data_IF_152150442069
#
_entry.id   IF_152150442069
#
_cell.length_a   1.000
_cell.length_b   1.000
_cell.length_c   1.000
_cell.angle_alpha   90.00
_cell.angle_beta   90.00
_cell.angle_gamma   90.00
#
_symmetry.space_group_name_H-M   'P 1'
#
loop_
_entity.id
_entity.type
_entity.pdbx_description
1 polymer ?
#
# COMPACT_ATOMS: atom_id res chain seq x y z
N UNK A 1 39.54 -26.13 74.86
CA UNK A 1 40.12 -25.78 73.31
C UNK A 1 38.84 -25.40 72.51
N UNK A 2 38.19 -24.25 71.71
CA UNK A 2 37.49 -23.52 71.77
C UNK A 2 37.45 -24.13 70.07
N UNK A 3 35.81 -24.34 69.74
CA UNK A 3 35.42 -24.65 68.65
C UNK A 3 35.10 -22.87 67.63
N UNK A 4 35.15 -22.36 66.65
CA UNK A 4 35.21 -21.30 66.63
C UNK A 4 34.90 -21.57 65.39
N UNK A 5 33.64 -21.45 64.58
CA UNK A 5 33.27 -21.32 63.19
C UNK A 5 33.43 -20.09 62.58
N UNK A 6 34.22 -19.98 61.53
CA UNK A 6 34.66 -18.68 60.37
C UNK A 6 33.50 -19.05 59.19
N UNK A 7 32.58 -17.42 59.57
CA UNK A 7 31.93 -17.25 57.98
C UNK A 7 32.76 -17.14 57.63
N UNK A 8 32.81 -17.19 55.88
CA UNK A 8 33.27 -16.22 54.92
C UNK A 8 31.92 -16.29 53.78
N UNK A 9 31.49 -15.32 53.25
CA UNK A 9 30.86 -14.57 52.48
C UNK A 9 32.06 -14.34 51.31
N UNK A 10 31.67 -14.48 50.39
CA UNK A 10 32.46 -13.94 48.86
C UNK A 10 31.44 -12.73 48.71
N UNK A 11 31.42 -11.59 48.50
CA UNK A 11 31.16 -10.89 47.61
C UNK A 11 31.41 -10.69 46.36
N UNK A 12 30.26 -10.47 45.35
CA UNK A 12 30.14 -9.53 44.19
C UNK A 12 31.28 -9.85 42.92
N UNK A 13 30.66 -11.28 42.18
CA UNK A 13 30.87 -10.30 40.94
C UNK A 13 29.70 -10.51 39.85
N UNK A 14 29.37 -9.15 39.72
CA UNK A 14 28.56 -8.78 38.55
C UNK A 14 29.70 -9.18 37.41
N UNK A 15 28.55 -10.02 36.77
CA UNK A 15 28.89 -10.39 35.46
C UNK A 15 27.67 -9.72 34.67
N UNK A 16 27.43 -8.56 34.45
CA UNK A 16 26.23 -8.07 33.25
C UNK A 16 26.31 -8.96 32.16
N UNK A 17 25.04 -9.66 31.83
CA UNK A 17 24.84 -10.31 31.07
C UNK A 17 24.46 -9.32 29.72
N UNK A 18 25.24 -9.32 28.64
CA UNK A 18 25.38 -8.39 27.85
C UNK A 18 24.05 -8.09 27.18
N UNK A 19 23.19 -7.27 27.18
CA UNK A 19 22.12 -6.91 25.97
C UNK A 19 23.16 -7.08 25.13
N UNK A 20 22.23 -8.14 24.35
CA UNK A 20 22.39 -8.56 22.73
C UNK A 20 21.81 -7.42 22.06
N UNK A 21 22.21 -6.94 21.47
CA UNK A 21 21.61 -5.64 20.47
C UNK A 21 20.81 -6.50 19.86
N UNK A 22 19.91 -6.23 19.88
CA UNK A 22 18.47 -7.40 19.11
C UNK A 22 18.57 -6.63 17.99
N UNK A 23 18.86 -7.41 16.89
CA UNK A 23 18.18 -6.54 15.43
C UNK A 23 17.25 -6.21 15.80
N UNK A 24 16.92 -4.99 14.53
CA UNK A 24 15.71 -4.20 14.93
C UNK A 24 14.60 -5.24 14.29
N UNK A 25 13.30 -4.99 14.68
CA UNK A 25 12.09 -5.94 14.61
C UNK A 25 11.61 -5.59 13.18
N UNK A 26 11.94 -6.24 12.25
CA UNK A 26 11.44 -6.22 10.56
C UNK A 26 10.39 -6.91 10.02
N UNK A 27 9.54 -6.56 9.50
CA UNK A 27 8.78 -7.17 8.43
C UNK A 27 9.30 -8.22 7.57
N UNK A 28 8.56 -9.15 7.52
CA UNK A 28 9.37 -10.25 5.77
C UNK A 28 9.11 -9.77 4.46
N UNK A 29 9.63 -9.92 3.58
CA UNK A 29 9.45 -9.83 2.51
C UNK A 29 8.30 -10.18 1.80
N UNK A 30 7.80 -10.80 1.59
CA UNK A 30 6.30 -11.42 1.67
C UNK A 30 5.33 -10.56 2.45
N UNK A 31 5.45 -9.97 3.30
CA UNK A 31 4.43 -9.06 4.26
C UNK A 31 4.46 -7.89 3.51
N UNK A 32 5.72 -7.28 2.60
CA UNK A 32 5.60 -5.78 2.15
C UNK A 32 5.18 -6.14 0.97
N UNK A 33 5.72 -6.96 0.36
CA UNK A 33 5.37 -7.80 -0.80
C UNK A 33 4.07 -7.08 -1.05
N UNK A 34 2.92 -8.34 -0.37
CA UNK A 34 1.57 -7.76 -0.24
C UNK A 34 0.84 -6.59 -0.24
N UNK A 35 1.42 -5.99 0.94
CA UNK A 35 0.78 -4.92 1.26
C UNK A 35 1.39 -3.65 0.12
N UNK A 36 2.20 -3.59 -0.74
CA UNK A 36 2.40 -2.98 -1.81
C UNK A 36 1.96 -3.60 -3.29
N UNK A 37 0.74 -4.53 -3.47
CA UNK A 37 0.22 -5.17 -4.51
C UNK A 37 -1.24 -4.81 -4.04
N UNK A 38 -1.47 -3.66 -3.28
CA UNK A 38 -2.64 -3.45 -2.68
C UNK A 38 -3.48 -2.61 -3.99
N UNK A 39 -4.05 -2.90 -4.24
CA UNK A 39 -4.99 -1.83 -5.33
C UNK A 39 -5.92 -0.51 -4.61
N UNK A 40 -5.69 0.74 -5.12
CA UNK A 40 -7.24 1.53 -4.78
C UNK A 40 -8.63 1.08 -4.92
N UNK A 41 -8.76 0.71 -5.91
CA UNK A 41 -9.81 0.10 -6.56
C UNK A 41 -10.35 -0.29 -5.72
N UNK A 42 -10.02 -1.62 -5.96
CA UNK A 42 -9.34 -2.80 -4.70
C UNK A 42 -10.38 -2.70 -3.44
N UNK A 43 -9.45 -1.65 -2.59
CA UNK A 43 -9.58 -1.17 -1.12
C UNK A 43 -11.49 -0.15 -1.40
N UNK A 44 -11.16 0.54 -2.59
CA UNK A 44 -12.44 0.89 -2.44
C UNK A 44 -13.90 0.07 -2.49
N UNK A 45 -13.73 -1.13 -2.85
CA UNK A 45 -14.88 -2.61 -3.11
C UNK A 45 -15.01 -2.87 -1.39
N UNK A 46 -14.41 -2.61 -0.93
CA UNK A 46 -14.19 -3.31 0.58
C UNK A 46 -15.02 -1.85 1.26
N UNK A 47 -15.42 -0.85 1.08
CA UNK A 47 -15.84 0.21 1.91
C UNK A 47 -17.41 -0.05 2.46
N UNK A 48 -17.69 -0.58 3.26
CA UNK A 48 -19.10 -0.90 3.90
C UNK A 48 -19.22 -0.53 5.29
N UNK A 49 -20.18 -1.00 5.71
CA UNK A 49 -20.34 -1.65 7.12
C UNK A 49 -21.33 -2.64 7.54
N UNK A 50 -20.61 -3.70 8.88
CA UNK A 50 -21.65 -4.94 9.23
C UNK A 50 -21.37 -4.63 10.81
N UNK A 51 -22.28 -5.18 11.47
CA UNK A 51 -22.41 -5.51 12.65
C UNK A 51 -22.82 -6.82 13.12
N UNK A 52 -22.20 -7.36 14.01
CA UNK A 52 -22.19 -8.74 14.62
C UNK A 52 -22.84 -8.59 15.78
N UNK A 53 -23.91 -9.64 15.93
CA UNK A 53 -24.29 -9.76 17.98
C UNK A 53 -22.92 -10.40 18.61
N UNK A 54 -22.67 -10.26 19.60
CA UNK A 54 -21.98 -10.54 20.78
C UNK A 54 -22.68 -11.75 21.49
N UNK A 55 -22.43 -12.88 21.47
CA UNK A 55 -23.11 -13.86 22.20
C UNK A 55 -21.70 -14.94 22.87
N UNK A 56 -22.35 -14.93 24.72
CA UNK A 56 -21.94 -15.92 24.86
C UNK A 56 -21.83 -17.64 24.22
N UNK A 57 -20.98 -19.02 25.23
CA UNK A 57 -21.11 -19.70 24.63
C UNK A 57 -22.22 -20.23 25.03
N UNK A 58 -22.83 -20.24 25.87
CA UNK A 58 -24.64 -20.83 25.96
C UNK A 58 -25.69 -20.12 24.72
N UNK A 59 -24.79 -18.90 24.21
CA UNK A 59 -25.88 -18.40 23.02
C UNK A 59 -26.84 -17.36 23.83
N UNK A 60 -26.70 -16.37 24.73
CA UNK A 60 -26.54 -15.64 25.62
C UNK A 60 -26.64 -14.51 24.73
N UNK A 61 -27.48 -13.06 24.01
CA UNK A 61 -26.70 -12.22 23.73
C UNK A 61 -26.26 -11.32 24.70
N UNK A 62 -24.86 -10.88 24.52
CA UNK A 62 -24.54 -10.00 25.60
C UNK A 62 -24.17 -8.37 24.85
N UNK A 63 -23.87 -8.20 23.69
CA UNK A 63 -23.57 -7.17 22.96
C UNK A 63 -23.75 -6.57 21.47
N UNK A 64 -22.77 -5.89 20.69
CA UNK A 64 -22.65 -5.99 19.31
C UNK A 64 -21.33 -5.25 19.31
N UNK A 65 -21.19 -5.77 18.18
CA UNK A 65 -19.30 -5.41 17.32
C UNK A 65 -19.91 -4.53 16.02
N UNK A 66 -19.43 -3.61 15.81
CA UNK A 66 -20.15 -2.79 14.57
C UNK A 66 -18.51 -2.76 13.96
N UNK A 67 -18.24 -2.70 12.79
CA UNK A 67 -17.21 -2.27 11.68
C UNK A 67 -17.96 -1.37 10.65
N UNK A 68 -17.18 -0.12 10.21
CA UNK A 68 -17.48 0.11 9.21
C UNK A 68 -15.74 0.83 8.60
N UNK A 69 -16.31 0.65 7.40
CA UNK A 69 -14.65 1.38 6.57
C UNK A 69 -15.73 2.14 5.12
N UNK A 70 -14.90 3.20 5.34
CA UNK A 70 -15.56 4.06 4.36
C UNK A 70 -14.26 5.22 3.95
N UNK A 71 -14.92 6.50 2.79
CA UNK A 71 -13.69 6.97 2.24
C UNK A 71 -13.89 8.67 3.41
N UNK A 72 -12.91 8.19 4.40
CA UNK A 72 -12.41 9.45 5.33
C UNK A 72 -12.04 10.84 4.48
N UNK A 73 -12.07 11.85 4.72
CA UNK A 73 -11.18 13.25 4.73
C UNK A 73 -10.77 13.69 5.85
N UNK A 74 -8.95 13.60 5.48
CA UNK A 74 -8.39 14.06 6.11
C UNK A 74 -7.49 15.35 5.45
N UNK A 75 -6.99 16.33 6.57
CA UNK A 75 -6.71 17.59 6.09
C UNK A 75 -4.87 17.42 6.69
N UNK A 76 -4.16 17.82 5.78
CA UNK A 76 -2.56 17.52 5.69
C UNK A 76 -2.13 18.91 6.48
N UNK A 77 -1.10 19.20 6.83
CA UNK A 77 -0.45 20.54 7.60
C UNK A 77 -0.37 21.81 6.35
N UNK A 78 -0.78 21.60 5.09
CA UNK A 78 -1.08 22.57 4.14
C UNK A 78 -2.60 22.74 4.14
N UNK A 79 -3.28 22.14 5.26
CA UNK A 79 -5.08 22.17 5.03
C UNK A 79 -5.42 21.78 3.31
N UNK A 80 -4.78 20.94 2.80
CA UNK A 80 -5.09 20.13 1.87
C UNK A 80 -5.75 19.03 2.21
N UNK A 81 -6.99 18.63 1.58
CA UNK A 81 -8.05 17.77 1.89
C UNK A 81 -7.98 16.27 1.08
N UNK A 82 -7.10 16.18 1.79
CA UNK A 82 -7.12 14.31 1.07
C UNK A 82 -8.08 12.99 1.54
N UNK A 83 -8.17 12.09 0.41
CA UNK A 83 -9.38 11.27 0.77
C UNK A 83 -8.31 9.51 1.21
N UNK A 84 -8.79 9.29 2.11
CA UNK A 84 -8.45 8.05 2.97
C UNK A 84 -9.16 7.02 3.47
N UNK A 85 -8.62 5.83 3.50
CA UNK A 85 -9.61 4.71 4.08
C UNK A 85 -9.61 4.87 5.39
N UNK A 86 -10.95 5.29 5.89
CA UNK A 86 -11.19 5.46 7.39
C UNK A 86 -12.06 4.11 7.66
N UNK A 87 -11.29 3.62 9.06
CA UNK A 87 -11.99 2.40 9.70
C UNK A 87 -12.19 2.98 10.92
N UNK A 88 -13.50 2.56 11.12
CA UNK A 88 -14.40 2.95 12.48
C UNK A 88 -14.84 1.02 13.10
N UNK A 89 -14.64 0.88 14.29
CA UNK A 89 -14.96 -0.07 14.63
C UNK A 89 -15.25 0.17 16.37
N UNK A 90 -16.74 -0.90 16.79
CA UNK A 90 -16.60 -0.73 18.34
C UNK A 90 -17.43 -1.66 18.57
N UNK A 91 -16.76 -2.84 19.51
CA UNK A 91 -17.61 -3.44 20.06
C UNK A 91 -17.84 -3.05 21.72
N UNK A 92 -19.15 -3.18 21.98
CA UNK A 92 -19.90 -3.07 23.11
C UNK A 92 -20.63 -4.43 24.18
N UNK A 93 -20.12 -4.80 24.79
CA UNK A 93 -20.65 -5.84 25.58
C UNK A 93 -20.73 -6.00 27.54
N UNK A 94 -21.71 -6.66 27.60
CA UNK A 94 -22.10 -7.44 29.19
C UNK A 94 -21.41 -8.73 29.61
N UNK A 95 -20.46 -9.11 30.00
CA UNK A 95 -19.81 -9.97 30.29
C UNK A 95 -19.80 -10.07 31.87
N UNK A 96 -20.21 -10.93 32.57
CA UNK A 96 -19.77 -11.59 33.76
C UNK A 96 -19.90 -9.96 34.79
N UNK A 97 -21.24 -9.67 34.52
CA UNK A 97 -21.89 -8.78 35.52
C UNK A 97 -21.02 -7.72 35.20
N UNK A 98 -20.54 -7.27 34.18
CA UNK A 98 -19.18 -5.91 33.92
C UNK A 98 -20.11 -5.40 32.49
N UNK A 99 -19.42 -4.01 32.34
CA UNK A 99 -20.06 -3.39 31.09
C UNK A 99 -18.41 -3.38 30.98
N UNK A 100 -18.18 -3.44 29.82
CA UNK A 100 -16.80 -3.74 28.67
C UNK A 100 -17.21 -3.51 27.42
N UNK A 101 -15.83 -3.12 26.79
CA UNK A 101 -15.87 -2.23 24.90
C UNK A 101 -14.72 -2.28 24.96
N UNK A 102 -14.30 -1.87 23.67
CA UNK A 102 -13.48 -2.05 22.64
C UNK A 102 -14.17 -0.71 21.57
N UNK A 103 -12.93 0.16 21.12
CA UNK A 103 -13.54 0.82 20.16
C UNK A 103 -11.87 1.33 19.61
N UNK A 104 -11.75 1.84 18.20
CA UNK A 104 -10.51 2.22 17.13
C UNK A 104 -11.30 2.91 16.20
N UNK A 105 -10.63 3.73 16.03
CA UNK A 105 -10.43 4.58 14.68
C UNK A 105 -9.55 4.92 13.86
N UNK A 106 -9.60 4.88 12.95
CA UNK A 106 -7.79 4.86 12.08
C UNK A 106 -8.07 5.48 10.63
N UNK A 107 -7.20 6.52 10.43
CA UNK A 107 -7.10 7.09 8.90
C UNK A 107 -6.02 6.00 8.30
N UNK A 108 -6.07 5.41 7.48
CA UNK A 108 -4.89 4.11 6.38
C UNK A 108 -4.61 5.05 5.23
N UNK A 109 -3.37 4.71 5.19
CA UNK A 109 -2.99 5.32 3.18
C UNK A 109 -3.68 4.05 2.56
N UNK A 110 -3.20 3.89 1.28
CA UNK A 110 -3.65 2.78 0.15
C UNK A 110 -2.98 1.72 0.28
N UNK A 111 -1.61 1.53 1.07
CA UNK A 111 -0.84 0.54 1.44
C UNK A 111 -1.28 0.05 3.14
N UNK A 112 -2.10 0.75 3.54
CA UNK A 112 -2.94 0.30 4.71
C UNK A 112 -1.54 0.46 6.16
N UNK A 113 -0.27 1.27 5.59
CA UNK A 113 0.58 2.06 6.61
C UNK A 113 -0.55 3.39 7.52
N UNK A 114 -0.70 3.27 8.64
CA UNK A 114 -1.25 3.83 9.89
C UNK A 114 -1.19 5.38 9.94
N UNK A 115 -2.07 6.76 9.21
CA UNK A 115 -1.63 7.79 9.27
C UNK A 115 -1.69 8.49 10.68
N UNK A 116 -3.12 7.45 10.78
CA UNK A 116 -3.53 8.50 12.31
C UNK A 116 -4.87 7.21 13.08
N UNK A 117 -4.62 6.77 14.32
CA UNK A 117 -4.97 5.90 15.17
C UNK A 117 -5.66 6.03 16.43
N UNK A 118 -6.72 5.90 16.66
CA UNK A 118 -7.34 6.40 18.56
C UNK A 118 -7.92 4.87 18.73
N UNK A 119 -7.07 4.06 19.38
CA UNK A 119 -8.09 3.14 20.29
C UNK A 119 -8.39 3.40 21.56
N UNK A 120 -9.62 2.65 22.23
CA UNK A 120 -10.22 2.82 23.44
C UNK A 120 -10.69 1.49 24.00
N UNK A 121 -10.28 0.92 25.16
CA UNK A 121 -10.84 0.01 25.84
C UNK A 121 -10.51 0.35 27.22
N UNK A 122 -12.48 -0.57 27.93
CA UNK A 122 -12.54 0.05 29.36
C UNK A 122 -13.34 -1.29 29.58
N UNK A 123 -13.27 -1.76 31.10
CA UNK A 123 -13.93 -2.20 31.50
C UNK A 123 -14.69 -1.99 32.96
N UNK A 124 -16.05 -1.90 32.95
CA UNK A 124 -16.48 -0.67 34.45
C UNK A 124 -16.78 -1.76 35.44
N UNK A 125 -15.64 -2.00 36.10
CA UNK A 125 -15.78 -3.05 37.15
C UNK A 125 -16.45 -1.97 38.47
N UNK A 126 -16.86 -2.37 39.42
CA UNK A 126 -17.58 -1.58 40.57
C UNK A 126 -16.79 -0.63 41.27
N UNK A 127 -15.79 -1.73 41.50
CA UNK A 127 -14.76 -1.38 42.58
C UNK A 127 -13.48 -0.53 41.81
N UNK A 128 -12.94 -0.91 40.58
CA UNK A 128 -11.74 -0.27 39.98
C UNK A 128 -12.38 -0.66 38.34
N UNK A 129 -12.59 0.72 37.73
CA UNK A 129 -13.06 0.93 36.61
C UNK A 129 -11.46 1.05 35.67
N UNK A 130 -11.39 0.41 34.78
CA UNK A 130 -10.08 0.39 34.23
C UNK A 130 -10.46 0.90 32.58
N UNK A 131 -9.59 1.78 32.44
CA UNK A 131 -10.13 2.48 30.79
C UNK A 131 -8.03 2.35 30.09
N UNK A 132 -8.33 1.81 29.00
CA UNK A 132 -6.90 2.01 27.96
C UNK A 132 -7.19 2.80 26.65
N UNK A 133 -6.46 3.97 26.32
CA UNK A 133 -6.33 4.68 25.21
C UNK A 133 -5.21 4.66 24.51
N UNK A 134 -5.12 4.47 23.58
CA UNK A 134 -4.27 4.64 22.69
C UNK A 134 -4.04 5.21 21.45
N UNK A 135 -3.21 5.94 21.06
CA UNK A 135 -3.10 6.97 20.13
C UNK A 135 -1.92 6.70 19.04
N UNK A 136 -1.57 7.15 17.82
CA UNK A 136 -0.85 6.44 16.81
C UNK A 136 -1.01 7.53 15.68
N UNK A 137 0.25 8.88 15.73
CA UNK A 137 0.15 9.88 14.83
C UNK A 137 0.97 9.66 13.96
N UNK A 138 0.98 9.99 12.93
CA UNK A 138 2.39 10.02 11.76
C UNK A 138 2.71 11.34 12.10
N UNK A 139 3.78 11.77 12.31
CA UNK A 139 4.61 13.10 12.62
C UNK A 139 5.95 12.64 12.02
N UNK A 140 6.05 13.44 10.84
CA UNK A 140 7.13 13.65 9.84
C UNK A 140 7.71 12.30 9.59
N UNK A 141 8.94 12.15 10.06
CA UNK A 141 9.85 10.76 9.97
C UNK A 141 9.62 9.98 10.96
N UNK A 142 8.49 9.70 12.00
CA UNK A 142 8.36 9.07 13.35
C UNK A 142 6.44 8.78 13.18
N UNK A 143 6.62 7.22 14.15
CA UNK A 143 4.84 7.32 14.57
C UNK A 143 5.01 7.30 15.94
N UNK A 144 4.41 8.57 16.17
CA UNK A 144 3.99 8.62 17.81
C UNK A 144 3.06 7.99 18.60
N UNK A 145 3.27 6.77 19.48
CA UNK A 145 2.42 6.42 19.98
C UNK A 145 2.16 6.89 21.31
N UNK A 146 1.32 7.08 21.66
CA UNK A 146 0.59 8.20 23.24
C UNK A 146 -0.55 7.09 23.62
N UNK A 147 -0.02 6.36 24.71
CA UNK A 147 -0.75 5.31 25.74
C UNK A 147 -1.16 6.09 26.88
N UNK A 148 -2.47 6.00 27.60
CA UNK A 148 -2.86 5.91 28.35
C UNK A 148 -3.88 4.79 29.28
N UNK A 149 -3.54 4.71 30.58
CA UNK A 149 -4.22 3.72 31.11
C UNK A 149 -4.18 4.43 32.63
N UNK A 150 -5.50 4.17 32.76
CA UNK A 150 -6.38 4.63 33.96
C UNK A 150 -6.87 3.24 35.04
N UNK A 151 -6.66 2.95 36.16
CA UNK A 151 -7.09 1.76 37.29
C UNK A 151 -7.66 2.74 37.94
N UNK A 152 -9.09 2.91 38.52
CA UNK A 152 -9.59 4.02 39.46
C UNK A 152 -9.19 5.41 39.30
N UNK A 153 -8.48 5.97 40.62
CA UNK A 153 -8.01 7.42 40.00
C UNK A 153 -6.81 7.20 39.45
N UNK A 154 -5.35 6.20 39.20
CA UNK A 154 -4.27 6.15 39.17
C UNK A 154 -4.63 6.00 37.56
N UNK A 155 -3.18 7.32 36.95
CA UNK A 155 -3.28 7.42 35.32
C UNK A 155 -1.91 7.38 35.11
N UNK A 156 -1.64 6.38 34.71
CA UNK A 156 -0.34 6.18 34.14
C UNK A 156 -0.27 6.51 32.30
N UNK A 157 0.32 7.55 31.81
CA UNK A 157 0.58 8.00 30.53
C UNK A 157 2.36 7.44 29.88
N UNK A 158 2.36 7.09 28.90
CA UNK A 158 3.63 7.14 28.25
C UNK A 158 3.77 7.37 26.99
N UNK A 159 4.58 7.55 26.18
CA UNK A 159 4.59 8.36 25.30
C UNK A 159 5.94 7.54 24.68
N UNK A 160 5.58 7.13 23.12
CA UNK A 160 6.99 6.50 22.40
C UNK A 160 7.00 6.54 21.18
N UNK A 161 8.19 7.05 20.84
CA UNK A 161 8.55 7.00 19.37
C UNK A 161 8.97 5.77 18.31
N UNK A 162 8.31 5.80 17.19
CA UNK A 162 8.95 4.45 16.19
C UNK A 162 9.50 5.36 15.03
N UNK A 163 10.63 5.44 14.67
CA UNK A 163 11.30 5.56 13.48
C UNK A 163 9.88 5.33 12.34
N UNK A 164 9.90 6.25 11.54
CA UNK A 164 8.66 5.80 10.35
C UNK A 164 9.45 4.77 9.55
N UNK A 165 10.86 4.71 9.13
CA UNK A 165 11.44 3.80 8.34
C UNK A 165 11.08 2.54 8.89
N UNK A 166 11.14 2.27 10.61
CA UNK A 166 10.48 1.28 11.05
C UNK A 166 9.44 0.95 11.06
N UNK A 167 8.91 1.29 10.40
CA UNK A 167 7.14 1.08 10.19
C UNK A 167 6.42 0.34 9.28
N UNK A 168 7.95 -0.16 8.30
CA UNK A 168 7.37 -1.15 7.09
C UNK A 168 7.05 -2.02 7.44
N UNK A 169 5.67 -2.85 6.73
CA UNK A 169 4.97 -3.80 7.58
C UNK A 169 4.02 -3.71 8.47
N UNK A 170 4.41 -2.91 9.18
CA UNK A 170 3.34 -2.84 10.36
C UNK A 170 1.69 -2.70 10.31
N UNK A 171 1.00 -3.19 10.86
CA UNK A 171 -0.13 -3.43 10.44
C UNK A 171 -1.28 -3.14 11.60
N UNK A 172 -1.67 -1.82 12.02
CA UNK A 172 -2.17 -1.24 13.13
C UNK A 172 -3.66 -2.21 13.26
N UNK A 173 -4.44 -2.36 14.91
CA UNK A 173 -5.71 -2.62 14.75
C UNK A 173 -6.77 -1.96 13.57
N UNK A 174 -6.98 -0.89 13.43
CA UNK A 174 -7.32 -0.56 12.04
C UNK A 174 -6.85 -1.32 10.86
N UNK A 175 -5.97 -1.50 10.98
CA UNK A 175 -5.22 -1.73 9.21
C UNK A 175 -5.32 -3.51 9.42
N UNK A 176 -5.53 -3.94 10.17
CA UNK A 176 -5.81 -5.52 9.80
C UNK A 176 -7.56 -5.61 9.63
N UNK A 177 -7.96 -5.15 10.04
CA UNK A 177 -9.89 -5.34 9.75
C UNK A 177 -9.72 -4.62 8.40
N UNK A 178 -9.20 -4.05 7.96
CA UNK A 178 -9.51 -3.58 5.87
C UNK A 178 -8.23 -4.79 5.74
N UNK A 179 -7.29 -5.54 6.10
CA UNK A 179 -6.26 -5.94 5.56
C UNK A 179 -7.14 -7.16 5.22
N UNK A 180 -7.74 -7.92 6.94
CA UNK A 180 -8.73 -9.51 6.41
C UNK A 180 -10.01 -9.28 5.13
N UNK A 181 -10.46 -8.25 5.28
CA UNK A 181 -11.06 -8.22 4.33
C UNK A 181 -10.38 -8.25 2.90
N UNK A 182 -9.15 -7.75 2.90
CA UNK A 182 -8.40 -7.96 1.22
C UNK A 182 -7.87 -9.75 1.60
N UNK A 183 -7.66 -10.38 2.46
CA UNK A 183 -7.80 -11.48 2.15
C UNK A 183 -8.38 -12.31 1.97
N UNK A 184 -10.13 -12.33 2.50
CA UNK A 184 -11.26 -13.01 1.92
C UNK A 184 -11.25 -12.41 0.77
N UNK A 185 -11.52 -10.87 -0.09
CA UNK A 185 -11.48 -10.66 -1.42
C UNK A 185 -11.18 -11.53 -2.03
N UNK A 186 -9.52 -11.51 -2.14
CA UNK A 186 -8.72 -12.68 -2.58
C UNK A 186 -8.90 -13.95 -2.34
N UNK A 187 -9.52 -14.46 -1.48
CA UNK A 187 -9.45 -15.67 -1.03
C UNK A 187 -7.87 -16.77 -0.59
N UNK A 188 -7.28 -15.70 -0.26
CA UNK A 188 -5.86 -15.47 -0.02
C UNK A 188 -5.20 -15.08 1.08
N UNK A 189 -4.51 -15.82 1.89
CA UNK A 189 -3.27 -15.61 2.69
C UNK A 189 -2.19 -15.55 2.67
N UNK A 190 -1.28 -14.77 2.70
CA UNK A 190 0.07 -14.12 2.03
C UNK A 190 0.85 -15.31 2.72
N UNK A 191 1.58 -16.68 2.35
CA UNK A 191 2.84 -17.46 2.69
C UNK A 191 3.77 -17.29 3.50
N UNK A 192 3.97 -17.46 4.68
CA UNK A 192 5.13 -17.12 5.44
C UNK A 192 5.02 -15.59 6.02
N UNK A 193 4.33 -15.26 5.61
CA UNK A 193 4.33 -13.20 5.77
C UNK A 193 4.32 -13.11 7.19
N UNK A 194 5.52 -12.53 8.12
CA UNK A 194 5.50 -11.69 9.22
C UNK A 194 5.10 -10.26 9.24
N UNK A 195 3.74 -9.91 9.02
CA UNK A 195 4.00 -8.28 9.82
C UNK A 195 4.71 -8.08 10.72
N UNK A 196 4.37 -6.57 11.08
CA UNK A 196 4.63 -5.77 12.54
C UNK A 196 3.29 -5.60 13.01
N UNK A 197 3.26 -5.47 14.26
CA UNK A 197 2.13 -5.17 15.30
C UNK A 197 2.67 -4.53 16.58
N UNK A 198 1.16 -4.27 17.07
CA UNK A 198 1.52 -4.25 18.81
C UNK A 198 1.02 -5.12 19.60
N UNK A 199 1.56 -5.65 20.82
CA UNK A 199 0.81 -5.98 21.96
C UNK A 199 -0.14 -5.03 22.64
N UNK A 200 -0.47 -5.75 23.76
CA UNK A 200 -1.70 -5.20 24.39
C UNK A 200 -0.33 -4.21 25.21
N UNK A 201 0.37 -4.11 25.57
CA UNK A 201 1.38 -3.56 25.63
C UNK A 201 1.57 -2.32 25.46
N UNK A 202 1.81 -2.43 24.28
CA UNK A 202 2.10 -1.27 23.10
C UNK A 202 3.48 -1.70 22.77
N UNK A 203 3.70 -2.86 22.76
CA UNK A 203 5.65 -2.73 22.57
C UNK A 203 5.35 -3.53 20.95
N UNK A 204 6.13 -3.53 19.92
CA UNK A 204 6.01 -3.95 18.81
C UNK A 204 6.78 -4.90 18.76
N UNK A 205 5.68 -5.78 17.93
CA UNK A 205 5.70 -7.28 18.02
C UNK A 205 5.69 -7.92 16.29
N UNK A 206 5.36 -9.28 16.35
CA UNK A 206 4.75 -9.80 14.97
C UNK A 206 3.48 -10.44 15.05
N UNK A 207 3.04 -10.02 14.05
CA UNK A 207 1.35 -11.04 13.85
C UNK A 207 1.86 -11.44 12.32
N UNK A 208 1.17 -12.79 12.35
CA UNK A 208 0.93 -13.64 11.50
C UNK A 208 -0.77 -14.24 11.28
N UNK A 209 -0.70 -14.50 9.66
CA UNK A 209 -2.27 -15.12 9.36
C UNK A 209 -1.67 -16.35 8.87
N UNK A 210 -2.96 -17.18 9.34
CA UNK A 210 -3.02 -18.42 8.30
C UNK A 210 -4.37 -18.79 7.57
N UNK A 211 -4.42 -19.14 6.44
CA UNK A 211 -5.99 -19.66 6.38
C UNK A 211 -6.01 -21.30 6.79
N UNK A 212 -7.16 -21.10 7.28
CA UNK A 212 -8.10 -22.41 7.25
C UNK A 212 -8.91 -23.38 7.09
N UNK A 213 -8.79 -22.58 5.68
CA UNK A 213 -9.74 -23.06 4.40
C UNK A 213 -10.85 -22.27 4.45
N UNK A 214 -12.73 -23.45 4.02
CA UNK A 214 -13.70 -22.51 3.59
C UNK A 214 -14.47 -23.19 4.52
N UNK A 215 -15.49 -22.86 5.43
CA UNK A 215 -16.60 -23.54 5.85
C UNK A 215 -18.03 -22.67 5.79
N UNK A 216 -18.83 -24.13 5.28
CA UNK A 216 -20.50 -23.86 5.17
C UNK A 216 -20.63 -23.09 6.26
N UNK A 217 -21.71 -21.79 6.93
CA UNK A 217 -22.16 -21.24 8.01
C UNK A 217 -23.44 -21.03 7.30
N UNK A 218 -24.64 -21.37 8.71
CA UNK A 218 -25.91 -20.58 8.58
C UNK A 218 -26.22 -19.17 8.88
N UNK A 219 -27.03 -18.30 8.04
CA UNK A 219 -26.98 -17.22 8.50
C UNK A 219 -28.14 -16.69 8.15
N UNK A 220 -29.36 -16.85 9.37
CA UNK A 220 -31.14 -16.92 9.43
C UNK A 220 -31.38 -18.24 8.60
N UNK A 221 -31.71 -17.56 7.51
CA UNK A 221 -32.31 -19.36 6.27
C UNK A 221 -31.50 -19.52 5.24
N UNK A 222 -30.11 -18.61 5.25
CA UNK A 222 -29.42 -18.70 3.62
C UNK A 222 -27.77 -19.74 4.40
N UNK A 223 -27.73 -20.55 3.59
CA UNK A 223 -25.70 -20.87 3.57
C UNK A 223 -25.45 -19.87 2.84
N UNK A 224 -23.99 -19.34 3.47
CA UNK A 224 -22.71 -18.93 2.95
C UNK A 224 -22.06 -19.92 3.46
N UNK A 225 -20.89 -19.84 2.13
CA UNK A 225 -19.45 -20.41 2.13
C UNK A 225 -18.41 -19.35 3.23
N UNK A 226 -17.66 -19.03 3.98
CA UNK A 226 -17.33 -18.24 4.57
C UNK A 226 -15.45 -19.04 4.65
N UNK A 227 -14.74 -18.22 4.03
CA UNK A 227 -13.45 -18.32 4.10
C UNK A 227 -12.42 -18.15 5.60
N UNK A 228 -11.71 -18.71 5.66
CA UNK A 228 -11.79 -18.47 7.92
C UNK A 228 -9.64 -18.70 7.69
N UNK A 229 -10.00 -16.98 8.67
CA UNK A 229 -8.36 -16.26 8.60
C UNK A 229 -7.79 -16.72 10.06
N UNK A 230 -6.79 -17.29 10.65
CA UNK A 230 -6.66 -17.32 12.38
C UNK A 230 -5.10 -16.49 12.04
N UNK A 231 -5.42 -14.87 12.78
CA UNK A 231 -4.43 -14.26 13.18
C UNK A 231 -3.82 -14.45 14.48
N UNK A 232 -2.72 -14.70 14.52
CA UNK A 232 -1.76 -14.46 15.77
C UNK A 232 -1.08 -13.38 16.18
N UNK A 233 -0.69 -12.88 17.11
CA UNK A 233 0.09 -11.77 18.04
C UNK A 233 0.94 -12.32 18.95
N UNK A 234 1.95 -12.51 18.33
CA UNK A 234 3.67 -12.88 18.92
C UNK A 234 4.23 -12.09 20.09
N UNK A 235 3.49 -11.93 21.14
CA UNK A 235 4.34 -10.77 22.41
C UNK A 235 5.30 -11.70 22.94
N UNK A 236 6.49 -10.32 23.16
CA UNK A 236 7.73 -11.11 23.43
C UNK A 236 7.47 -11.56 24.89
N UNK A 237 7.00 -10.69 25.70
CA UNK A 237 6.73 -11.16 27.22
C UNK A 237 5.37 -11.68 27.58
N UNK A 238 4.42 -11.79 26.36
CA UNK A 238 3.35 -12.18 26.98
C UNK A 238 3.46 -14.02 26.05
N UNK A 239 1.55 -14.38 26.29
CA UNK A 239 1.51 -15.50 25.14
C UNK A 239 0.67 -15.37 24.05
N UNK A 240 1.04 -15.55 23.41
CA UNK A 240 0.42 -15.51 21.95
C UNK A 240 -0.85 -15.89 21.88
N UNK A 241 -1.45 -14.10 21.42
CA UNK A 241 -3.11 -14.35 21.36
C UNK A 241 -3.81 -14.77 19.86
N UNK A 242 -4.17 -15.37 19.96
CA UNK A 242 -5.08 -15.83 18.31
C UNK A 242 -6.85 -15.31 18.36
N UNK A 243 -6.50 -14.89 16.93
CA UNK A 243 -8.40 -14.49 16.94
C UNK A 243 -8.72 -15.30 15.40
N UNK A 244 -9.73 -16.60 15.25
CA UNK A 244 -10.43 -16.73 14.07
C UNK A 244 -11.43 -15.30 13.28
N UNK A 245 -11.35 -14.80 12.14
CA UNK A 245 -11.74 -14.28 11.85
C UNK A 245 -12.60 -15.16 10.42
N UNK A 246 -13.72 -15.58 10.23
CA UNK A 246 -14.83 -16.01 9.26
C UNK A 246 -15.34 -14.88 8.15
N UNK A 247 -15.23 -14.60 7.27
CA UNK A 247 -15.32 -13.85 6.46
C UNK A 247 -15.84 -14.16 4.56
N UNK A 248 -17.13 -13.43 4.53
CA UNK A 248 -18.13 -13.95 3.71
C UNK A 248 -16.80 -13.56 2.47
N UNK A 249 -17.23 -13.80 0.99
CA UNK A 249 -16.21 -14.10 -0.10
C UNK A 249 -15.78 -12.19 -0.75
N UNK A 250 -16.80 -11.24 -0.29
CA UNK A 250 -16.92 -9.54 -0.73
C UNK A 250 -16.03 -9.11 0.66
N UNK A 251 -15.81 -9.76 1.81
CA UNK A 251 -14.91 -9.64 3.15
C UNK A 251 -16.06 -8.90 3.87
N UNK A 252 -17.16 -9.60 4.01
CA UNK A 252 -17.49 -8.77 5.47
C UNK A 252 -17.21 -10.02 6.41
N UNK A 253 -17.21 -9.46 7.47
CA UNK A 253 -17.13 -10.67 8.72
C UNK A 253 -18.40 -11.11 9.29
N UNK A 254 -18.37 -12.37 8.63
CA UNK A 254 -19.77 -12.91 9.00
C UNK A 254 -19.48 -14.13 11.05
N UNK A 255 -18.20 -14.02 11.28
CA UNK A 255 -17.57 -14.47 12.88
C UNK A 255 -16.71 -14.16 12.98
N UNK A 256 -16.52 -14.02 14.56
CA UNK A 256 -14.98 -13.60 15.19
C UNK A 256 -15.22 -14.67 16.66
N UNK A 257 -13.83 -15.29 16.32
CA UNK A 257 -13.72 -15.85 17.51
C UNK A 257 -12.12 -15.93 18.56
N UNK A 258 -12.58 -15.37 19.83
CA UNK A 258 -11.05 -14.96 20.09
C UNK A 258 -10.71 -15.82 21.39
N UNK A 259 -9.83 -16.98 20.70
CA UNK A 259 -9.09 -18.04 21.38
C UNK A 259 -8.85 -17.98 23.27
N UNK A 260 -9.58 -18.59 23.85
CA UNK A 260 -9.67 -18.35 25.36
C UNK A 260 -10.85 -17.67 25.92
N UNK A 261 -11.80 -16.85 24.78
CA UNK A 261 -12.53 -15.90 25.98
C UNK A 261 -14.13 -17.44 25.47
N UNK A 262 -14.97 -16.67 26.62
CA UNK A 262 -16.00 -17.20 26.73
C UNK A 262 -17.76 -17.13 25.53
N UNK A 263 -17.08 -15.99 24.61
CA UNK A 263 -17.65 -14.93 23.64
C UNK A 263 -17.41 -14.90 22.41
N UNK A 264 -18.20 -14.89 21.41
CA UNK A 264 -17.79 -14.78 20.12
C UNK A 264 -19.00 -13.63 19.46
N UNK A 265 -18.47 -13.25 18.25
CA UNK A 265 -19.38 -12.26 17.59
C UNK A 265 -19.97 -13.35 16.54
N UNK A 266 -20.85 -13.07 16.17
CA UNK A 266 -21.68 -13.33 14.71
C UNK A 266 -22.75 -12.98 14.00
N UNK A 267 -22.70 -12.46 12.80
CA UNK A 267 -23.70 -12.03 12.15
C UNK A 267 -24.76 -12.64 12.36
N UNK A 268 -26.09 -11.95 11.92
CA UNK A 268 -27.50 -12.20 12.65
C UNK A 268 -28.28 -12.02 11.08
N UNK A 269 -27.19 -11.51 10.26
CA UNK A 269 -28.87 -11.32 8.92
C UNK A 269 -27.20 -11.08 7.67
N UNK A 270 -28.11 -12.00 6.82
CA UNK A 270 -26.80 -12.07 5.67
C UNK A 270 -26.93 -10.21 5.08
N UNK A 271 -25.85 -9.99 5.13
CA UNK A 271 -25.74 -8.83 3.94
C UNK A 271 -25.89 -9.07 2.36
N UNK A 272 -26.27 -7.72 1.55
CA UNK A 272 -26.10 -7.95 0.41
C UNK A 272 -24.45 -7.87 0.10
N UNK A 273 -24.25 -9.04 -0.39
CA UNK A 273 -22.81 -9.71 -1.23
C UNK A 273 -22.88 -8.58 -1.98
N UNK A 274 -21.42 -7.61 -2.04
CA UNK A 274 -20.69 -7.12 -3.71
C UNK A 274 -20.34 -7.93 -4.59
N UNK A 275 -20.90 -7.70 -5.37
CA UNK A 275 -20.05 -8.43 -6.73
C UNK A 275 -18.97 -7.30 -7.35
N UNK A 276 -17.93 -7.64 -8.04
CA UNK A 276 -17.40 -7.08 -9.01
C UNK A 276 -18.34 -6.34 -10.43
N UNK A 277 -18.32 -5.06 -10.22
CA UNK A 277 -19.40 -4.61 -11.13
C UNK A 277 -18.33 -5.00 -12.41
N UNK A 278 -18.95 -6.03 -12.90
CA UNK A 278 -18.63 -5.68 -14.54
C UNK A 278 -18.65 -4.41 -15.10
N UNK A 279 -17.10 -3.92 -15.83
CA UNK A 279 -17.61 -2.33 -15.68
C UNK A 279 -17.88 -2.47 -17.24
N UNK A 280 -19.08 -1.78 -17.59
CA UNK A 280 -19.52 -1.90 -19.07
C UNK A 280 -18.26 -1.57 -20.25
N UNK A 281 -18.07 -1.92 -21.01
CA UNK A 281 -16.75 -1.39 -22.15
C UNK A 281 -17.05 0.07 -22.30
N UNK A 282 -16.19 0.78 -21.82
CA UNK A 282 -16.64 2.51 -22.09
C UNK A 282 -17.05 2.62 -23.31
N UNK A 283 -17.76 2.79 -24.41
CA UNK A 283 -18.53 3.19 -25.39
C UNK A 283 -16.99 3.99 -26.34
N UNK A 284 -16.64 2.78 -27.00
CA UNK A 284 -15.65 3.07 -27.95
C UNK A 284 -16.20 4.18 -29.05
N UNK A 285 -16.49 5.32 -28.55
CA UNK A 285 -16.26 6.53 -29.90
C UNK A 285 -15.96 6.61 -31.02
N UNK A 286 -16.34 6.09 -32.47
CA UNK A 286 -15.40 6.61 -33.52
C UNK A 286 -14.97 7.36 -33.54
N UNK A 287 -13.77 7.93 -33.96
CA UNK A 287 -12.88 9.45 -33.60
C UNK A 287 -13.31 9.60 -35.36
N UNK A 288 -13.89 10.96 -35.19
CA UNK A 288 -14.96 11.40 -36.57
C UNK A 288 -13.50 11.98 -36.92
N UNK A 289 -13.54 11.38 -38.39
CA UNK A 289 -12.19 12.69 -38.98
C UNK A 289 -12.69 14.21 -38.99
N UNK A 290 -11.43 14.85 -38.56
CA UNK A 290 -11.41 16.07 -38.34
C UNK A 290 -11.43 16.65 -39.91
N UNK A 291 -12.04 17.75 -40.66
CA UNK A 291 -12.78 17.86 -41.97
C UNK A 291 -12.15 19.26 -41.65
N UNK A 292 -11.03 19.66 -41.19
CA UNK A 292 -10.06 21.09 -40.84
C UNK A 292 -9.71 22.07 -42.02
N UNK A 293 -10.36 21.70 -43.44
CA UNK A 293 -9.56 22.17 -44.57
C UNK A 293 -11.33 23.18 -44.15
N UNK A 294 -12.14 22.63 -44.11
CA UNK A 294 -13.96 22.84 -44.30
C UNK A 294 -13.97 24.20 -43.13
N UNK A 295 -13.51 23.88 -41.62
CA UNK A 295 -14.00 24.43 -40.72
C UNK A 295 -12.86 25.77 -40.78
N UNK A 296 -13.52 26.95 -40.50
CA UNK A 296 -12.98 28.47 -40.96
C UNK A 296 -12.11 28.89 -39.64
N UNK A 297 -12.33 28.12 -38.37
CA UNK A 297 -11.81 28.84 -37.65
C UNK A 297 -10.23 27.98 -37.20
N UNK A 298 -10.22 26.29 -37.82
CA UNK A 298 -9.49 25.51 -38.00
C UNK A 298 -7.92 25.68 -39.01
N UNK A 299 -9.41 26.80 -40.22
CA UNK A 299 -8.45 26.17 -41.21
C UNK A 299 -7.66 27.48 -41.01
N UNK A 300 -7.91 28.70 -39.96
CA UNK A 300 -7.30 29.83 -39.90
C UNK A 300 -6.14 29.60 -39.01
N UNK A 301 -6.43 29.14 -38.06
CA UNK A 301 -5.35 28.25 -37.25
C UNK A 301 -4.26 27.76 -37.76
N UNK A 302 -4.33 27.27 -38.61
CA UNK A 302 -3.26 26.08 -39.78
C UNK A 302 -2.71 27.29 -40.55
N UNK A 303 -3.50 28.59 -41.06
CA UNK A 303 -2.82 29.20 -41.90
C UNK A 303 -1.81 29.69 -41.07
N UNK A 304 -2.21 30.59 -39.94
CA UNK A 304 -1.37 31.00 -38.75
C UNK A 304 0.21 30.19 -38.48
N UNK A 305 -0.40 29.26 -38.07
CA UNK A 305 1.05 28.27 -37.43
C UNK A 305 2.05 28.09 -38.86
N UNK A 306 1.33 28.04 -40.43
CA UNK A 306 2.12 27.65 -41.20
C UNK A 306 2.69 29.29 -41.87
N UNK A 307 2.12 29.89 -41.37
CA UNK A 307 2.92 31.39 -41.68
C UNK A 307 3.92 31.82 -40.67
N UNK A 308 3.84 31.25 -39.51
CA UNK A 308 4.83 30.84 -37.84
C UNK A 308 5.91 30.12 -38.19
N UNK A 309 5.83 29.10 -38.91
CA UNK A 309 6.78 28.02 -39.00
C UNK A 309 7.50 28.83 -40.39
N UNK A 310 7.05 29.15 -41.15
CA UNK A 310 7.74 30.09 -42.86
C UNK A 310 8.81 30.83 -41.98
N UNK A 311 8.29 31.74 -41.17
CA UNK A 311 9.10 33.06 -40.66
C UNK A 311 10.22 32.19 -39.65
N UNK A 312 9.83 31.17 -38.73
CA UNK A 312 11.16 30.66 -38.59
C UNK A 312 11.88 29.84 -39.09
N UNK A 313 11.71 29.18 -39.67
CA UNK A 313 12.19 28.37 -41.27
C UNK A 313 13.42 29.73 -41.42
N UNK A 314 13.10 30.65 -42.34
CA UNK A 314 13.33 31.49 -42.90
C UNK A 314 14.61 32.49 -41.98
N UNK A 315 13.85 32.79 -40.65
CA UNK A 315 15.30 33.46 -39.63
C UNK A 315 16.62 32.12 -39.15
N UNK A 316 15.79 31.01 -38.98
CA UNK A 316 17.00 30.10 -38.84
C UNK A 316 17.74 30.01 -39.85
N UNK A 317 17.54 30.08 -41.00
CA UNK A 317 18.37 30.20 -42.46
C UNK A 317 19.41 31.20 -42.44
N UNK A 318 18.89 32.48 -42.21
CA UNK A 318 19.20 33.78 -41.87
C UNK A 318 20.33 33.83 -40.77
N UNK A 319 19.89 33.06 -39.98
CA UNK A 319 21.16 33.34 -38.42
C UNK A 319 22.26 32.02 -39.20
N UNK A 320 22.26 31.05 -40.17
CA UNK A 320 22.86 29.88 -40.09
C UNK A 320 23.59 29.75 -41.57
N UNK A 321 24.14 30.80 -42.01
CA UNK A 321 24.70 31.03 -43.34
C UNK A 321 25.76 29.79 -43.68
N UNK A 322 26.01 29.01 -42.73
CA UNK A 322 27.03 27.78 -42.64
C UNK A 322 25.81 26.15 -43.38
N UNK A 323 24.67 26.67 -42.89
CA UNK A 323 23.74 25.49 -43.28
C UNK A 323 23.39 25.66 -45.01
N UNK A 324 23.41 26.73 -45.58
CA UNK A 324 23.33 26.91 -46.49
C UNK A 324 24.10 26.99 -47.51
N UNK A 325 25.55 27.28 -47.28
CA UNK A 325 26.91 26.66 -47.97
C UNK A 325 26.85 24.86 -47.77
N UNK A 326 26.86 24.90 -46.72
CA UNK A 326 26.80 22.80 -46.41
C UNK A 326 25.79 22.43 -47.69
N UNK A 327 24.63 22.67 -47.63
CA UNK A 327 23.74 21.99 -48.55
C UNK A 327 24.27 22.58 -50.05
N UNK A 328 25.38 23.42 -50.19
CA UNK A 328 25.42 23.96 -51.97
C UNK A 328 27.03 23.20 -52.11
N UNK A 329 27.71 23.17 -51.13
CA UNK A 329 28.80 22.03 -51.15
C UNK A 329 28.08 20.64 -51.84
N UNK A 330 26.84 20.40 -50.75
CA UNK A 330 26.75 18.60 -50.97
C UNK A 330 25.73 18.79 -52.54
N UNK A 331 25.09 19.62 -52.96
CA UNK A 331 24.77 19.63 -54.35
C UNK A 331 26.24 19.88 -55.32
N UNK A 332 26.86 20.52 -55.06
CA UNK A 332 27.86 20.76 -56.06
C UNK A 332 28.69 18.42 -56.08
N UNK A 333 28.81 18.79 -54.88
CA UNK A 333 29.66 17.15 -54.73
C UNK A 333 28.75 16.21 -55.13
N UNK A 334 27.47 16.40 -55.35
CA UNK A 334 26.69 15.48 -56.07
C UNK A 334 26.24 15.40 -57.18
N UNK A 335 26.50 16.63 -58.11
CA UNK A 335 26.65 16.79 -59.12
C UNK A 335 27.70 16.54 -60.10
N UNK A 336 28.96 16.59 -59.10
CA UNK A 336 30.62 16.41 -59.72
C UNK A 336 30.36 14.85 -60.29
N UNK A 337 30.60 14.46 -59.04
CA UNK A 337 30.20 12.84 -58.83
C UNK A 337 29.49 11.38 -59.33
N UNK A 338 28.47 12.17 -59.48
CA UNK A 338 27.24 11.64 -60.09
C UNK A 338 27.22 10.11 -59.31
N UNK A 339 26.90 9.82 -58.16
CA UNK A 339 26.76 8.45 -57.32
C UNK A 339 25.72 7.54 -57.67
N UNK A 340 25.58 6.80 -57.87
CA UNK A 340 24.55 5.47 -58.29
C UNK A 340 23.61 5.34 -56.70
N UNK A 341 23.98 5.63 -55.69
CA UNK A 341 23.34 5.87 -54.68
C UNK A 341 23.37 6.75 -53.51
N UNK A 342 22.51 7.97 -54.51
CA UNK A 342 22.15 9.61 -53.49
C UNK A 342 22.05 9.57 -52.00
N UNK A 343 21.89 8.55 -51.64
CA UNK A 343 21.03 8.24 -50.01
C UNK A 343 22.37 8.16 -49.41
N UNK A 344 22.97 6.96 -49.65
CA UNK A 344 24.27 6.78 -49.37
C UNK A 344 25.50 7.35 -49.34
N UNK A 345 25.27 8.10 -49.90
CA UNK A 345 26.27 9.43 -50.23
C UNK A 345 25.98 10.80 -49.21
N UNK A 346 24.57 10.95 -49.53
CA UNK A 346 23.97 11.70 -48.27
C UNK A 346 24.27 11.34 -46.61
N UNK A 347 24.62 10.48 -46.50
CA UNK A 347 24.71 10.15 -45.20
C UNK A 347 26.23 9.86 -44.88
N UNK A 348 27.19 9.61 -45.97
CA UNK A 348 28.33 9.93 -45.73
C UNK A 348 28.50 11.51 -45.98
N UNK A 349 28.13 12.24 -46.64
CA UNK A 349 28.33 13.92 -46.66
C UNK A 349 28.04 14.82 -45.03
N UNK A 350 26.68 14.34 -44.67
CA UNK A 350 26.08 14.63 -43.74
C UNK A 350 26.67 14.50 -42.47
N UNK A 351 27.10 13.16 -42.36
CA UNK A 351 27.55 12.09 -40.72
C UNK A 351 28.73 12.83 -40.55
N UNK A 352 29.59 13.95 -40.70
CA UNK A 352 30.84 14.60 -39.92
C UNK A 352 30.18 15.78 -39.19
N UNK A 353 29.08 16.45 -39.45
CA UNK A 353 28.63 17.60 -38.93
C UNK A 353 27.91 16.97 -37.93
N UNK A 354 27.61 15.75 -37.58
CA UNK A 354 26.55 15.10 -36.59
C UNK A 354 26.98 15.76 -35.13
N UNK A 355 26.83 16.43 -34.40
CA UNK A 355 27.08 17.07 -32.94
C UNK A 355 27.45 15.86 -31.79
N UNK A 356 26.82 14.19 -32.26
CA UNK A 356 27.48 13.13 -31.30
C UNK A 356 27.53 11.93 -31.78
N UNK A 357 28.91 12.00 -33.05
CA UNK A 357 29.56 10.84 -33.34
C UNK A 357 31.12 10.98 -33.29
N UNK A 358 32.15 10.39 -32.20
CA UNK A 358 33.58 10.16 -32.01
C UNK A 358 33.96 10.05 -33.97
N UNK A 359 35.05 10.78 -33.79
CA UNK A 359 35.93 10.90 -35.33
C UNK A 359 35.66 9.44 -36.34
N UNK A 360 35.49 9.49 -37.30
CA UNK A 360 35.68 8.26 -38.02
C UNK A 360 37.20 8.51 -39.16
N UNK A 361 38.09 7.43 -39.18
CA UNK A 361 39.43 7.39 -39.90
C UNK A 361 39.52 8.17 -41.47
N UNK A 362 40.31 8.55 -41.38
CA UNK A 362 40.31 9.71 -42.67
C UNK A 362 40.42 8.84 -44.32
N UNK A 363 40.49 7.53 -44.39
CA UNK A 363 40.56 6.70 -45.50
C UNK A 363 39.68 5.32 -45.95
N UNK A 364 38.98 5.77 -46.36
CA UNK A 364 38.20 4.95 -46.95
C UNK A 364 37.68 4.73 -48.39
N UNK A 365 37.43 3.28 -49.02
CA UNK A 365 37.53 3.12 -50.76
C UNK A 365 36.36 3.95 -51.10
N UNK A 366 36.26 4.22 -52.51
CA UNK A 366 35.22 5.04 -53.65
C UNK A 366 34.23 3.83 -53.87
N UNK A 367 33.93 2.66 -52.89
CA UNK A 367 32.47 1.89 -53.41
C UNK A 367 32.33 1.45 -51.80
N UNK A 368 31.77 2.41 -50.96
CA UNK A 368 30.95 1.67 -49.73
C UNK A 368 29.43 1.02 -49.56
N UNK A 369 29.22 0.07 -49.17
CA UNK A 369 27.87 -0.44 -49.34
C UNK A 369 26.70 0.27 -48.11
N UNK A 370 26.03 0.75 -48.84
CA UNK A 370 24.40 1.32 -47.71
C UNK A 370 24.56 0.81 -46.59
N UNK A 371 24.79 1.73 -45.15
CA UNK A 371 24.04 1.02 -44.26
C UNK A 371 22.38 0.93 -43.99
N UNK A 372 21.90 1.09 -44.90
CA UNK A 372 20.24 1.71 -45.33
C UNK A 372 19.89 0.03 -46.06
N UNK A 373 20.72 -0.94 -47.04
CA UNK A 373 20.52 -1.72 -47.37
C UNK A 373 20.08 -2.75 -46.20
N UNK A 374 18.66 -2.99 -46.11
CA UNK A 374 18.33 -4.62 -46.30
C UNK A 374 18.50 -5.10 -47.10
N UNK A 375 19.11 -6.54 -46.40
CA UNK A 375 19.84 -7.45 -47.14
C UNK A 375 18.16 -7.99 -47.14
N UNK A 376 17.51 -7.94 -48.37
CA UNK A 376 16.44 -8.95 -49.20
C UNK A 376 17.20 -10.02 -49.50
N UNK A 377 17.35 -11.09 -48.54
CA UNK A 377 17.53 -12.38 -49.06
C UNK A 377 16.18 -13.24 -50.00
N UNK A 378 16.03 -12.57 -51.50
CA UNK A 378 15.34 -13.50 -52.00
C UNK A 378 15.61 -14.99 -52.76
N UNK A 379 14.85 -15.66 -52.26
CA UNK A 379 15.35 -17.37 -52.11
C UNK A 379 16.02 -17.87 -53.40
N UNK A 380 17.01 -18.62 -53.68
CA UNK A 380 16.76 -20.17 -54.29
C UNK A 380 17.14 -21.13 -53.58
#
# INVERSE_FOLDING_TARGET
MSSQVQSSDPRAKDQHASAAERSPLEASAEAIHFLNSLGKEELQMLFFSETLAMVSNTGEPQGELTIEVQSGKLKDKFDVVSHYPFVHASCRGFMDKTICGNSVRGYLSWNLRTIEQHSQEFIKFHILPMERKMSLLKEEDQLVMNRSIKEGEEVKTEVTFIPWDSTVGFISEAANLLLLRVMAWRQMVPNNARFLALDTEGKLCYSTYQALGSQTIQVDRQQAEVFIVEQTVHSDQGIPTSCQFYLLSDGHLAKRIQVGSPSYCLITKMPSLREEDEMEPHPVFKKKPLMWEEDMELYSKFLDRKEQLRLSHTRYLQQHPDAQALISDFLLFLLLRQPADVVTFAAEYFGPFAMHRPPSPALRSSDPRSPFRTLHTESS
#
